data_IF_928657376475
#
_entry.id   IF_928657376475
#
_cell.length_a   1.000
_cell.length_b   1.000
_cell.length_c   1.000
_cell.angle_alpha   90.00
_cell.angle_beta   90.00
_cell.angle_gamma   90.00
#
_symmetry.space_group_name_H-M   'P 1'
#
loop_
_entity.id
_entity.type
_entity.pdbx_description
1 polymer ?
#
# COMPACT_ATOMS: atom_id res chain seq x y z
N UNK A 1 3.40 -45.80 -17.54
CA UNK A 1 2.52 -45.07 -16.54
C UNK A 1 3.46 -45.97 -15.05
N UNK A 2 3.77 -44.35 -15.04
CA UNK A 2 3.09 -43.38 -13.82
C UNK A 2 2.37 -44.32 -12.59
N UNK A 3 2.43 -44.32 -10.97
CA UNK A 3 3.17 -43.35 -10.52
C UNK A 3 3.74 -44.01 -8.99
N UNK A 4 4.52 -42.73 -8.62
CA UNK A 4 5.64 -43.14 -7.72
C UNK A 4 5.18 -43.13 -6.40
N UNK A 5 5.14 -43.64 -5.83
CA UNK A 5 5.57 -43.63 -4.11
C UNK A 5 5.55 -42.90 -3.29
N UNK A 6 4.59 -42.97 -2.42
CA UNK A 6 5.35 -41.64 -0.98
C UNK A 6 6.63 -41.73 -0.52
N UNK A 7 7.17 -40.59 -0.47
CA UNK A 7 8.38 -40.68 0.46
C UNK A 7 8.38 -38.81 1.60
N UNK A 8 7.73 -39.36 2.57
CA UNK A 8 7.89 -38.35 4.35
C UNK A 8 8.41 -37.34 4.10
N UNK A 9 7.73 -36.13 3.96
CA UNK A 9 8.11 -34.95 3.76
C UNK A 9 7.66 -34.54 5.46
N UNK A 10 8.70 -35.14 6.66
CA UNK A 10 9.37 -34.64 7.78
C UNK A 10 9.16 -33.46 8.40
N UNK A 11 8.11 -32.86 9.08
CA UNK A 11 8.39 -31.32 9.53
C UNK A 11 9.00 -31.14 10.33
N UNK A 12 10.19 -30.21 9.78
CA UNK A 12 11.36 -29.88 10.49
C UNK A 12 10.95 -29.23 11.67
N UNK A 13 11.29 -29.77 13.35
CA UNK A 13 10.47 -28.38 14.16
C UNK A 13 11.23 -27.15 14.27
N UNK A 14 9.67 -26.70 13.82
CA UNK A 14 10.09 -24.86 14.41
C UNK A 14 10.45 -25.06 15.36
N UNK A 15 12.01 -25.11 15.91
CA UNK A 15 12.59 -24.17 17.00
C UNK A 15 12.45 -22.44 16.93
N UNK A 16 12.20 -21.79 17.84
CA UNK A 16 11.98 -20.33 18.24
C UNK A 16 13.22 -19.95 17.21
N UNK A 17 12.84 -19.29 16.29
CA UNK A 17 13.99 -18.40 15.34
C UNK A 17 13.59 -16.87 16.47
N UNK A 18 14.09 -16.45 17.24
CA UNK A 18 14.27 -15.40 18.15
C UNK A 18 15.55 -14.77 17.24
N UNK A 19 16.05 -14.36 16.00
CA UNK A 19 16.76 -13.21 15.34
C UNK A 19 16.79 -12.36 15.88
N UNK A 20 18.09 -11.83 16.52
CA UNK A 20 18.20 -9.99 16.49
C UNK A 20 17.19 -9.46 15.03
N UNK A 21 16.31 -8.26 16.14
CA UNK A 21 14.94 -7.47 15.31
C UNK A 21 15.94 -6.29 14.76
N UNK A 22 16.93 -6.36 14.61
CA UNK A 22 17.60 -4.76 13.98
C UNK A 22 18.52 -5.05 12.83
N UNK A 23 17.85 -5.25 11.94
CA UNK A 23 18.17 -5.43 10.46
C UNK A 23 17.35 -4.61 9.57
N UNK A 24 17.55 -3.57 9.45
CA UNK A 24 16.64 -2.90 8.62
C UNK A 24 15.89 -3.93 7.36
N UNK A 25 14.96 -3.79 7.20
CA UNK A 25 14.41 -4.73 6.55
C UNK A 25 15.17 -4.23 4.95
N UNK A 26 15.82 -5.61 3.57
CA UNK A 26 16.18 -5.20 2.57
C UNK A 26 14.93 -4.41 1.80
N UNK A 27 14.91 -3.02 1.39
CA UNK A 27 14.10 -2.61 1.08
C UNK A 27 13.95 -2.75 -0.62
N UNK A 28 14.67 -3.18 -1.31
CA UNK A 28 14.62 -4.21 -2.77
C UNK A 28 13.99 -5.26 -2.37
N UNK A 29 14.29 -6.42 -1.72
CA UNK A 29 13.28 -7.45 -1.52
C UNK A 29 11.86 -7.14 -1.02
N UNK A 30 11.75 -6.12 0.00
CA UNK A 30 10.15 -6.15 0.09
C UNK A 30 9.48 -5.33 -0.63
N UNK A 31 10.47 -3.94 -1.55
CA UNK A 31 9.63 -3.80 -2.62
C UNK A 31 9.00 -4.80 -3.88
N UNK A 32 10.19 -6.07 -3.74
CA UNK A 32 9.87 -7.47 -4.50
C UNK A 32 8.81 -8.03 -4.20
N UNK A 33 8.68 -8.38 -2.66
CA UNK A 33 7.73 -9.27 -2.07
C UNK A 33 6.24 -8.48 -2.40
N UNK A 34 6.10 -7.06 -2.01
CA UNK A 34 5.16 -6.35 -2.69
C UNK A 34 4.50 -6.51 -3.81
N UNK A 35 5.33 -5.99 -5.10
CA UNK A 35 5.10 -6.62 -6.34
C UNK A 35 3.99 -7.47 -6.34
N UNK A 36 4.96 -9.04 -5.89
CA UNK A 36 4.42 -10.49 -6.14
C UNK A 36 3.08 -10.08 -5.51
N UNK A 37 3.26 -9.99 -4.21
CA UNK A 37 1.55 -9.96 -3.21
C UNK A 37 0.68 -9.08 -4.59
N UNK A 38 0.96 -7.85 -4.68
CA UNK A 38 0.09 -7.35 -5.80
C UNK A 38 -0.76 -7.37 -6.83
N UNK A 39 0.73 -8.52 -7.37
CA UNK A 39 -0.02 -9.66 -8.78
C UNK A 39 -0.79 -10.44 -8.36
N UNK A 40 -0.38 -11.24 -7.43
CA UNK A 40 -1.19 -11.90 -7.03
C UNK A 40 -2.43 -11.97 -6.68
N UNK A 41 -2.78 -11.01 -5.78
CA UNK A 41 -4.03 -10.16 -5.54
C UNK A 41 -4.95 -9.93 -6.29
N UNK A 42 -4.22 -9.32 -7.50
CA UNK A 42 -5.27 -8.71 -8.69
C UNK A 42 -5.25 -9.92 -9.55
N UNK A 43 -4.37 -10.78 -9.49
CA UNK A 43 -4.66 -12.17 -10.08
C UNK A 43 -5.91 -13.37 -9.35
N UNK A 44 -6.29 -12.46 -8.66
CA UNK A 44 -7.61 -13.02 -7.45
C UNK A 44 -7.42 -14.28 -6.51
N UNK A 45 -5.83 -14.11 -6.05
CA UNK A 45 -5.43 -14.66 -5.14
C UNK A 45 -5.73 -14.10 -3.84
N UNK A 46 -6.51 -14.65 -2.77
CA UNK A 46 -6.58 -13.72 -1.70
C UNK A 46 -7.57 -12.50 -1.81
N UNK A 47 -7.94 -12.20 -3.13
CA UNK A 47 -9.50 -11.58 -3.61
C UNK A 47 -9.93 -11.54 -4.64
N UNK A 48 -10.82 -12.89 -3.85
CA UNK A 48 -11.78 -13.74 -4.78
C UNK A 48 -12.11 -13.13 -5.76
N UNK A 49 -12.43 -13.16 -7.09
CA UNK A 49 -13.63 -12.32 -7.68
C UNK A 49 -15.27 -12.93 -7.66
N UNK A 50 -15.88 -13.78 -8.40
CA UNK A 50 -16.59 -14.04 -8.36
C UNK A 50 -16.95 -15.43 -7.30
N UNK A 51 -15.75 -15.79 -6.81
CA UNK A 51 -15.87 -16.70 -5.93
C UNK A 51 -15.28 -16.21 -4.41
N UNK A 52 -16.09 -16.72 -3.44
CA UNK A 52 -15.58 -15.98 -2.08
C UNK A 52 -14.06 -16.73 -1.18
N UNK A 53 -13.51 -15.27 -0.87
CA UNK A 53 -11.77 -16.05 -0.47
C UNK A 53 -12.43 -16.70 1.17
N UNK A 54 -11.77 -17.74 1.22
CA UNK A 54 -11.83 -18.42 2.70
C UNK A 54 -11.47 -17.87 4.25
N UNK A 55 -12.38 -17.79 4.99
CA UNK A 55 -11.65 -17.47 5.93
C UNK A 55 -9.90 -17.50 6.37
N UNK A 56 -9.75 -18.62 6.05
CA UNK A 56 -8.11 -19.11 6.07
C UNK A 56 -7.09 -17.68 5.53
N UNK A 57 -7.59 -18.20 4.11
CA UNK A 57 -6.82 -16.91 2.79
C UNK A 57 -7.02 -15.21 3.38
N UNK A 58 -7.81 -15.41 3.93
CA UNK A 58 -8.19 -13.68 4.50
C UNK A 58 -7.62 -13.46 5.52
N UNK A 59 -7.20 -14.32 6.54
CA UNK A 59 -6.10 -14.23 7.44
C UNK A 59 -4.72 -14.17 7.14
N UNK A 60 -4.60 -14.45 6.27
CA UNK A 60 -3.38 -14.83 5.60
C UNK A 60 -2.94 -13.38 4.85
N UNK A 61 -3.59 -13.48 4.36
CA UNK A 61 -3.58 -11.59 3.52
C UNK A 61 -3.65 -10.57 3.93
N UNK A 62 -5.06 -10.92 5.61
CA UNK A 62 -4.19 -9.48 6.12
C UNK A 62 -3.11 -9.47 7.05
N UNK A 63 -2.60 -10.48 7.35
CA UNK A 63 -1.32 -10.79 7.92
C UNK A 63 -0.13 -10.21 6.69
N UNK A 64 -0.01 -10.57 5.97
CA UNK A 64 0.62 -10.49 4.56
C UNK A 64 0.59 -8.88 4.22
N UNK A 65 -0.33 -8.38 4.36
CA UNK A 65 -0.29 -6.73 3.51
C UNK A 65 -0.14 -6.14 4.87
N UNK A 66 -0.38 -6.31 6.03
CA UNK A 66 -0.01 -5.50 7.02
C UNK A 66 1.29 -5.70 7.57
N UNK A 67 2.07 -6.70 7.63
CA UNK A 67 3.57 -6.76 7.46
C UNK A 67 4.51 -6.17 6.49
N UNK A 68 4.11 -6.16 5.49
CA UNK A 68 4.17 -5.54 3.77
C UNK A 68 3.93 -4.23 4.01
N UNK A 69 3.34 -3.70 4.12
CA UNK A 69 2.95 -2.28 4.61
C UNK A 69 3.52 -1.66 5.48
N UNK A 70 3.75 -2.66 6.95
CA UNK A 70 4.99 -1.74 8.02
C UNK A 70 5.98 -1.94 7.70
N UNK A 71 6.16 -2.85 6.63
CA UNK A 71 7.82 -2.95 6.06
C UNK A 71 8.58 -1.85 5.60
N UNK A 72 7.46 -1.55 4.40
CA UNK A 72 7.48 -0.55 3.34
C UNK A 72 7.41 0.97 3.69
N UNK A 73 6.69 1.04 4.97
CA UNK A 73 6.53 2.94 5.44
C UNK A 73 7.76 2.93 6.67
N UNK A 74 8.42 1.62 7.05
CA UNK A 74 9.63 2.03 7.64
C UNK A 74 10.62 1.95 7.04
N UNK A 75 10.65 1.79 5.84
CA UNK A 75 11.47 1.68 4.84
C UNK A 75 12.02 3.10 4.80
N UNK A 76 10.99 4.29 4.52
CA UNK A 76 10.88 5.33 4.34
C UNK A 76 12.10 6.44 4.83
N UNK A 77 12.37 5.69 5.90
CA UNK A 77 13.46 6.38 6.62
C UNK A 77 14.61 6.34 6.54
N UNK A 78 14.86 4.81 5.07
CA UNK A 78 16.63 4.19 4.62
C UNK A 78 16.77 5.82 3.95
N UNK A 79 18.06 5.59 3.95
CA UNK A 79 19.05 6.83 3.24
C UNK A 79 18.26 6.52 1.57
N UNK A 80 18.73 5.35 1.27
CA UNK A 80 17.89 4.95 -0.01
C UNK A 80 16.60 4.83 0.07
N UNK A 81 15.50 5.18 0.03
CA UNK A 81 13.74 5.06 0.21
C UNK A 81 13.05 4.93 -0.92
N UNK A 82 14.15 4.98 -2.14
CA UNK A 82 13.30 4.69 -3.86
C UNK A 82 12.26 3.41 -3.42
N UNK A 83 12.93 2.18 -2.75
CA UNK A 83 12.07 0.75 -3.23
C UNK A 83 11.17 0.71 -2.34
N UNK A 84 11.64 2.03 -0.76
CA UNK A 84 10.07 1.62 0.10
C UNK A 84 9.24 2.62 -0.73
N UNK A 85 9.16 3.69 -1.23
CA UNK A 85 8.57 4.51 -1.72
C UNK A 85 7.55 3.86 -3.22
N UNK A 86 8.26 3.14 -3.88
CA UNK A 86 7.50 2.40 -4.45
C UNK A 86 6.46 1.16 -4.11
N UNK A 87 7.07 0.67 -3.05
CA UNK A 87 6.59 -0.07 -2.51
C UNK A 87 4.88 0.35 -1.64
N UNK A 88 5.38 1.46 -1.16
CA UNK A 88 4.34 1.85 -0.42
C UNK A 88 3.44 2.31 -1.34
N UNK A 89 3.17 3.30 -2.79
CA UNK A 89 2.49 3.60 -3.85
C UNK A 89 1.81 2.09 -4.07
N UNK A 90 2.36 1.46 -4.15
CA UNK A 90 1.87 0.04 -5.09
C UNK A 90 1.07 -0.81 -3.98
N UNK A 91 1.14 -0.46 -2.71
CA UNK A 91 0.04 -1.04 -1.44
C UNK A 91 -1.17 -0.31 -1.89
N UNK A 92 -0.68 1.29 -1.61
CA UNK A 92 -2.28 1.87 -2.04
C UNK A 92 -2.72 2.31 -3.11
N UNK A 93 -1.67 2.11 -4.18
CA UNK A 93 -2.90 1.26 -5.28
C UNK A 93 -3.84 0.34 -5.18
N UNK A 94 -3.48 -0.70 -4.53
CA UNK A 94 -3.71 -1.89 -4.15
C UNK A 94 -5.34 -1.58 -3.23
N UNK A 95 -4.97 -0.81 -2.15
CA UNK A 95 -5.72 0.25 -1.29
C UNK A 95 -7.15 -0.21 -1.88
N UNK A 96 -6.82 1.27 -3.01
CA UNK A 96 -7.95 1.81 -3.58
C UNK A 96 -8.62 1.10 -4.70
N UNK A 97 -7.62 0.05 -5.27
CA UNK A 97 -8.67 -1.06 -5.92
C UNK A 97 -8.92 -2.06 -5.11
N UNK A 98 -9.05 -2.56 -3.96
CA UNK A 98 -10.01 -3.42 -3.37
C UNK A 98 -11.29 -3.12 -2.52
N UNK A 99 -11.14 -1.34 -2.25
CA UNK A 99 -12.57 -0.79 -2.17
C UNK A 99 -13.78 -0.29 -3.12
N UNK A 100 -13.19 -1.32 -4.37
CA UNK A 100 -14.06 -1.35 -5.34
C UNK A 100 -15.01 -2.64 -5.70
N UNK A 101 -14.06 -3.99 -4.91
CA UNK A 101 -14.59 -5.11 -5.17
C UNK A 101 -15.08 -6.28 -3.85
N UNK A 102 -16.05 -6.60 -3.75
CA UNK A 102 -16.38 -7.43 -2.37
C UNK A 102 -15.66 -8.80 -2.48
N UNK A 103 -14.73 -8.34 -2.15
CA UNK A 103 -13.48 -9.12 -1.88
C UNK A 103 -13.74 -10.05 -0.62
N UNK A 104 -14.32 -9.77 0.61
CA UNK A 104 -14.56 -10.24 1.82
C UNK A 104 -15.37 -10.22 2.29
N UNK A 105 -16.27 -11.15 2.65
CA UNK A 105 -18.03 -11.18 2.53
C UNK A 105 -18.53 -10.43 3.41
N UNK A 106 -17.90 -9.51 4.60
CA UNK A 106 -17.99 -8.81 5.80
C UNK A 106 -17.19 -7.84 6.76
N UNK A 107 -16.22 -7.99 6.16
CA UNK A 107 -15.09 -7.30 6.86
C UNK A 107 -14.32 -6.17 5.45
N UNK A 108 -14.34 -5.00 5.87
CA UNK A 108 -13.62 -4.55 5.01
C UNK A 108 -11.93 -4.29 5.05
N UNK A 109 -11.32 -4.23 4.23
CA UNK A 109 -9.73 -5.26 3.81
C UNK A 109 -9.09 -4.35 4.73
N UNK A 110 -9.18 -2.84 4.57
CA UNK A 110 -8.76 -2.10 4.92
C UNK A 110 -8.68 -1.93 6.39
N UNK A 111 -9.80 -1.87 6.84
CA UNK A 111 -9.90 -1.75 8.41
C UNK A 111 -9.96 -2.81 9.18
N UNK A 112 -9.74 -4.15 8.46
CA UNK A 112 -9.26 -5.17 8.70
C UNK A 112 -7.61 -5.44 9.14
N UNK A 113 -6.82 -4.65 7.85
CA UNK A 113 -5.50 -4.83 8.00
C UNK A 113 -5.01 -3.52 8.60
N UNK A 114 -6.00 -2.46 9.05
CA UNK A 114 -5.65 -0.98 9.96
C UNK A 114 -4.82 -0.12 9.11
N UNK A 115 -5.22 -0.55 7.67
CA UNK A 115 -4.25 0.62 6.81
C UNK A 115 -4.89 1.96 6.69
N UNK A 116 -4.49 2.80 6.66
CA UNK A 116 -4.71 3.95 6.68
C UNK A 116 -4.38 4.64 5.76
N UNK A 117 -5.07 4.83 4.57
CA UNK A 117 -4.60 5.41 3.28
C UNK A 117 -3.96 6.69 3.40
N UNK A 118 -4.61 7.35 4.00
CA UNK A 118 -4.19 9.44 3.86
C UNK A 118 -2.56 9.29 5.02
N UNK A 119 -2.53 8.35 5.68
CA UNK A 119 -1.10 8.37 6.35
C UNK A 119 0.01 7.93 5.96
N UNK A 120 -0.59 6.77 4.89
CA UNK A 120 0.42 6.11 4.09
C UNK A 120 0.87 7.40 2.73
N UNK A 121 0.06 7.97 2.20
CA UNK A 121 -0.18 8.82 1.73
C UNK A 121 0.90 10.04 1.82
N UNK A 122 0.46 10.72 2.98
CA UNK A 122 1.36 11.60 4.22
C UNK A 122 2.82 11.63 4.02
N UNK A 123 3.19 10.25 4.74
CA UNK A 123 4.50 9.56 4.88
C UNK A 123 5.42 9.65 3.25
N UNK A 124 4.70 9.18 2.23
CA UNK A 124 5.08 8.80 1.09
C UNK A 124 5.45 10.40 0.63
N UNK A 125 4.29 10.99 0.43
CA UNK A 125 4.81 12.35 -0.35
C UNK A 125 5.62 13.01 0.53
N UNK A 126 5.42 13.31 2.37
CA UNK A 126 6.27 13.93 2.71
C UNK A 126 8.00 13.39 2.87
N UNK A 127 8.17 12.03 2.16
CA UNK A 127 9.84 11.64 2.22
C UNK A 127 9.96 12.10 0.68
N UNK A 128 8.74 11.36 -0.23
CA UNK A 128 9.48 12.67 -1.73
C UNK A 128 10.29 13.79 -2.08
N UNK A 129 9.00 14.84 -0.84
CA UNK A 129 9.88 15.96 -1.20
C UNK A 129 10.84 16.63 -0.09
N UNK A 130 10.84 15.61 0.95
CA UNK A 130 12.60 15.93 1.46
C UNK A 130 13.94 14.99 0.71
N UNK A 131 13.37 14.25 0.14
CA UNK A 131 14.56 13.84 -0.84
C UNK A 131 14.79 14.31 -2.20
N UNK A 132 13.65 15.04 -2.76
CA UNK A 132 13.93 15.00 -4.35
C UNK A 132 13.09 16.62 -4.38
N UNK A 133 12.80 16.78 -3.46
CA UNK A 133 12.12 18.49 -3.60
C UNK A 133 10.39 18.90 -4.41
N UNK A 134 10.21 20.22 -4.56
CA UNK A 134 8.68 20.12 -4.38
C UNK A 134 8.27 19.68 -6.83
N UNK A 135 9.80 20.05 -7.05
CA UNK A 135 8.84 19.52 -8.78
C UNK A 135 8.84 17.84 -8.75
N UNK A 136 10.02 17.12 -8.50
CA UNK A 136 9.50 15.71 -8.35
C UNK A 136 7.95 15.25 -7.64
N UNK A 137 8.23 16.17 -6.09
CA UNK A 137 6.62 15.32 -5.47
C UNK A 137 5.42 15.86 -6.36
N UNK A 138 5.70 17.15 -7.02
CA UNK A 138 4.50 17.55 -8.00
C UNK A 138 4.71 16.40 -9.22
N UNK A 139 5.30 16.38 -10.33
CA UNK A 139 5.40 15.12 -10.90
C UNK A 139 4.50 13.97 -10.46
N UNK A 140 4.66 13.33 -9.29
CA UNK A 140 4.68 12.01 -9.22
C UNK A 140 3.42 11.88 -8.39
N UNK A 141 3.01 12.65 -7.28
CA UNK A 141 1.98 13.15 -6.44
C UNK A 141 0.40 13.59 -7.21
N UNK A 142 0.77 14.50 -8.22
CA UNK A 142 -0.40 14.63 -8.62
C UNK A 142 -0.79 13.70 -9.71
N UNK A 143 -0.56 12.92 -10.14
CA UNK A 143 -1.23 11.54 -10.87
C UNK A 143 -1.61 11.04 -9.85
N UNK A 144 -0.81 10.13 -8.63
CA UNK A 144 -1.30 9.84 -7.64
C UNK A 144 -2.80 10.36 -6.59
N UNK A 145 -2.58 11.74 -6.42
CA UNK A 145 -3.90 12.16 -6.28
C UNK A 145 -4.97 12.02 -7.03
N UNK A 146 -5.09 11.98 -8.05
CA UNK A 146 -5.97 11.95 -9.09
C UNK A 146 -6.79 10.56 -9.35
N UNK A 147 -5.67 9.38 -8.98
CA UNK A 147 -6.36 8.04 -8.90
C UNK A 147 -6.60 7.61 -7.61
N UNK A 148 -6.12 8.22 -6.60
CA UNK A 148 -6.43 7.68 -5.16
C UNK A 148 -7.07 8.30 -4.96
N UNK A 149 -7.74 9.62 -5.06
CA UNK A 149 -8.84 10.46 -4.59
C UNK A 149 -10.60 9.62 -4.63
N UNK A 150 -11.06 9.70 -3.30
CA UNK A 150 -11.90 9.61 -3.17
C UNK A 150 -12.93 10.11 -1.78
N UNK A 151 -14.35 10.39 -2.38
CA UNK A 151 -15.27 11.23 -1.73
C UNK A 151 -14.90 10.93 0.00
N UNK A 152 -14.72 9.39 0.14
CA UNK A 152 -15.43 8.89 1.36
C UNK A 152 -14.40 7.70 1.50
N UNK A 153 -13.21 8.58 1.74
CA UNK A 153 -11.95 7.42 2.32
C UNK A 153 -11.84 6.44 1.71
N UNK A 154 -11.02 5.43 2.36
CA UNK A 154 -10.70 3.72 1.38
C UNK A 154 -11.44 3.25 2.06
N UNK A 155 -11.87 2.86 3.10
CA UNK A 155 -12.67 2.15 4.12
C UNK A 155 -13.77 1.78 3.01
N UNK A 156 -15.21 0.29 3.14
CA UNK A 156 -15.94 0.53 2.35
C UNK A 156 -17.15 1.21 3.42
N UNK A 157 -17.00 0.97 4.78
CA UNK A 157 -17.69 1.19 5.69
C UNK A 157 -16.99 2.78 6.60
N UNK A 158 -17.86 3.51 6.23
CA UNK A 158 -17.66 5.12 6.77
C UNK A 158 -17.96 5.07 8.31
N UNK A 159 -17.50 3.53 9.41
CA UNK A 159 -17.07 3.63 10.24
C UNK A 159 -16.04 2.87 10.68
N UNK A 160 -15.48 2.56 11.60
CA UNK A 160 -14.26 1.92 11.88
C UNK A 160 -13.66 2.94 12.53
N UNK A 161 -12.20 2.30 13.24
CA UNK A 161 -11.19 2.47 13.56
C UNK A 161 -10.08 3.53 12.49
N UNK A 162 -10.50 3.09 11.24
CA UNK A 162 -9.54 3.39 10.12
C UNK A 162 -10.49 4.32 9.73
N UNK A 163 -11.60 4.63 9.08
CA UNK A 163 -12.03 5.48 8.73
C UNK A 163 -12.59 6.33 9.84
N UNK A 164 -12.26 6.69 10.89
CA UNK A 164 -12.28 7.80 11.98
C UNK A 164 -11.09 8.39 11.79
N UNK A 165 -9.78 7.92 11.36
CA UNK A 165 -8.33 8.30 11.16
C UNK A 165 -8.12 8.94 9.68
N UNK A 166 -8.99 8.62 8.50
CA UNK A 166 -8.65 8.69 7.05
C UNK A 166 -8.95 10.29 6.78
N UNK A 167 -8.93 11.09 6.28
CA UNK A 167 -8.43 12.34 6.07
C UNK A 167 -8.49 12.84 4.30
N UNK A 168 -9.03 13.70 3.59
CA UNK A 168 -9.48 13.88 2.56
C UNK A 168 -7.42 13.68 1.75
N UNK A 169 -7.52 13.05 0.54
CA UNK A 169 -5.77 13.46 0.18
C UNK A 169 -5.49 14.75 -0.31
N UNK A 170 -6.50 15.42 -0.17
CA UNK A 170 -6.56 17.27 -0.63
C UNK A 170 -5.72 17.88 0.65
N UNK A 171 -6.41 17.19 1.86
CA UNK A 171 -5.58 17.83 3.06
C UNK A 171 -4.46 17.43 3.19
N UNK A 172 -4.12 16.29 3.14
CA UNK A 172 -2.61 15.60 3.48
C UNK A 172 -2.13 16.36 2.49
N UNK A 173 -1.97 16.45 0.96
CA UNK A 173 -1.23 17.40 0.39
C UNK A 173 -0.72 19.01 0.91
N UNK A 174 -2.12 19.51 1.42
CA UNK A 174 -1.94 20.97 1.49
C UNK A 174 -1.00 20.82 2.82
N UNK A 175 -0.81 20.09 3.92
CA UNK A 175 -0.40 19.77 4.92
C UNK A 175 1.20 19.30 4.83
N UNK A 176 1.32 18.83 3.37
CA UNK A 176 2.97 18.50 2.95
C UNK A 176 3.64 19.55 2.40
N UNK A 177 2.91 20.60 1.72
CA UNK A 177 3.54 21.40 0.81
C UNK A 177 3.62 22.70 2.21
N UNK A 178 4.92 22.90 2.55
CA UNK A 178 5.29 23.85 3.63
C UNK A 178 5.18 25.01 2.87
N UNK A 179 5.75 25.79 1.46
CA UNK A 179 6.46 26.69 0.71
C UNK A 179 5.20 27.24 -0.52
N UNK A 180 5.46 28.38 -1.04
CA UNK A 180 4.95 28.49 -1.97
C UNK A 180 5.56 28.08 -3.37
N UNK A 181 6.30 27.49 -3.75
CA UNK A 181 7.27 26.91 -4.33
C UNK A 181 6.46 25.39 -4.93
N UNK A 182 6.58 24.82 -3.96
CA UNK A 182 5.54 23.71 -3.43
C UNK A 182 4.14 23.75 -4.41
N UNK A 183 3.54 24.70 -3.37
CA UNK A 183 1.89 24.55 -4.02
C UNK A 183 2.46 25.63 -5.57
N UNK A 184 2.64 26.06 -6.51
CA UNK A 184 3.02 25.90 -7.45
C UNK A 184 3.35 25.14 -8.70
N UNK A 185 4.29 24.38 -7.92
CA UNK A 185 4.63 23.10 -9.01
C UNK A 185 3.54 22.07 -8.62
N UNK A 186 2.74 22.17 -7.59
CA UNK A 186 1.47 20.74 -7.31
C UNK A 186 0.49 21.74 -7.99
N UNK A 187 0.07 22.95 -8.07
CA UNK A 187 -0.88 23.47 -8.61
C UNK A 187 -0.76 23.22 -10.85
N UNK A 188 0.29 23.15 -10.96
CA UNK A 188 0.72 23.07 -12.36
C UNK A 188 0.82 21.69 -12.97
N UNK A 189 1.07 20.39 -11.90
CA UNK A 189 1.29 18.66 -11.82
C UNK A 189 -0.59 18.99 -11.85
N UNK A 190 -1.22 19.34 -11.14
CA UNK A 190 -2.33 19.07 -10.93
C UNK A 190 -3.18 19.56 -12.17
N UNK A 191 -2.92 20.40 -12.89
CA UNK A 191 -3.78 21.07 -13.94
C UNK A 191 -2.85 20.28 -15.41
N UNK A 192 -2.00 19.61 -15.39
CA UNK A 192 -1.50 18.52 -16.54
C UNK A 192 -2.14 16.89 -16.45
N UNK A 193 -2.44 17.05 -15.26
CA UNK A 193 -3.21 15.82 -15.37
C UNK A 193 -4.29 15.96 -15.03
N UNK A 194 -5.30 16.61 -15.05
CA UNK A 194 -6.46 16.82 -14.94
C UNK A 194 -7.44 17.63 -16.48
N UNK A 195 -6.57 18.43 -17.08
CA UNK A 195 -6.64 18.81 -18.50
C UNK A 195 -6.98 17.58 -19.19
N UNK A 196 -8.19 17.78 -20.18
CA UNK A 196 -8.63 16.98 -21.19
C UNK A 196 -7.03 16.82 -22.02
N UNK A 197 -6.61 16.42 -23.02
CA UNK A 197 -5.84 16.67 -23.82
C UNK A 197 -6.81 16.82 -25.36
N UNK A 198 -6.66 18.27 -25.44
CA UNK A 198 -7.70 18.38 -27.00
C UNK A 198 -7.04 17.88 -28.06
#
# INVERSE_FOLDING_TARGET
MREWIETELAPAPLGPRGGPRDEVPDQVRVCEEVREFVALARAGSYLAGDRRVSPKERTRWRSTFRRLADEAQAGLAASDSRPAEEAVEVLVDLACYVKGYDCFRSEDPMEAAGFVVSDAAAALWGRMLARNGSAVLAERAMPQLVRWASRFGWTRTEFGAVSERETSLASVIARVLCDLDAWVACADGYLKVTRPVG
#
